data_IF_798764663272
#
_entry.id   IF_798764663272
#
_cell.length_a   1.000
_cell.length_b   1.000
_cell.length_c   1.000
_cell.angle_alpha   90.00
_cell.angle_beta   90.00
_cell.angle_gamma   90.00
#
_symmetry.space_group_name_H-M   'P 1'
#
loop_
_entity.id
_entity.type
_entity.pdbx_description
1 polymer ?
#
# COMPACT_ATOMS: atom_id res chain seq x y z
N UNK A 1 -37.59 11.07 12.29
CA UNK A 1 -36.46 10.62 12.79
C UNK A 1 -35.68 9.22 13.19
N UNK A 2 -36.67 8.21 13.07
CA UNK A 2 -35.85 6.68 12.94
C UNK A 2 -35.45 6.62 11.36
N UNK A 3 -35.76 6.96 10.37
CA UNK A 3 -34.90 6.37 9.24
C UNK A 3 -33.86 7.20 9.10
N UNK A 4 -33.59 8.87 9.12
CA UNK A 4 -32.12 9.49 9.38
C UNK A 4 -31.29 8.97 10.64
N UNK A 5 -31.64 8.42 11.85
CA UNK A 5 -30.98 7.98 12.79
C UNK A 5 -30.24 6.21 12.21
N UNK A 6 -31.17 5.77 11.39
CA UNK A 6 -30.70 4.49 10.82
C UNK A 6 -29.52 4.79 9.76
N UNK A 7 -29.35 5.97 9.12
CA UNK A 7 -28.57 6.33 7.59
C UNK A 7 -27.47 6.79 8.48
N UNK A 8 -27.28 7.36 9.47
CA UNK A 8 -26.07 7.89 10.50
C UNK A 8 -25.31 6.98 10.94
N UNK A 9 -26.43 5.39 11.99
CA UNK A 9 -25.71 4.64 12.27
C UNK A 9 -25.26 3.86 11.00
N UNK A 10 -25.72 3.14 10.00
CA UNK A 10 -24.85 2.70 8.73
C UNK A 10 -23.39 3.54 8.61
N UNK A 11 -23.78 4.88 7.93
CA UNK A 11 -22.79 5.83 7.80
C UNK A 11 -21.54 5.36 8.84
N UNK A 12 -21.87 5.53 9.93
CA UNK A 12 -20.67 5.17 10.78
C UNK A 12 -20.19 4.15 10.96
N UNK A 13 -20.76 2.66 10.60
CA UNK A 13 -20.52 1.68 10.51
C UNK A 13 -20.03 1.36 9.61
N UNK A 14 -19.83 2.16 8.37
CA UNK A 14 -19.43 1.79 7.00
C UNK A 14 -18.01 2.57 7.04
N UNK A 15 -17.62 4.12 8.14
CA UNK A 15 -16.95 4.52 8.51
C UNK A 15 -15.40 3.81 9.49
N UNK A 16 -16.21 2.75 10.49
CA UNK A 16 -15.53 2.30 10.97
C UNK A 16 -14.94 0.71 10.39
N UNK A 17 -15.52 0.14 9.12
CA UNK A 17 -15.38 -0.79 8.95
C UNK A 17 -14.06 -0.22 7.84
N UNK A 18 -14.10 1.24 7.20
CA UNK A 18 -12.99 1.41 6.55
C UNK A 18 -11.96 1.37 6.84
N UNK A 19 -11.75 2.16 8.16
CA UNK A 19 -11.00 2.24 8.86
C UNK A 19 -10.19 1.44 9.51
N UNK A 20 -11.02 -0.29 10.33
CA UNK A 20 -10.73 -1.46 10.16
C UNK A 20 -9.79 -2.15 8.99
N UNK A 21 -10.38 -2.54 8.29
CA UNK A 21 -9.75 -2.48 6.89
C UNK A 21 -8.54 -1.96 6.60
N UNK A 22 -8.15 -0.57 6.44
CA UNK A 22 -7.10 0.09 6.40
C UNK A 22 -5.99 -0.18 7.36
N UNK A 23 -6.50 -0.46 9.22
CA UNK A 23 -5.37 -0.24 9.59
C UNK A 23 -4.98 -2.07 9.63
N UNK A 24 -6.10 -3.16 9.52
CA UNK A 24 -5.59 -4.41 9.92
C UNK A 24 -4.35 -4.84 7.81
N UNK A 25 -4.92 -4.55 6.87
CA UNK A 25 -4.12 -4.67 5.83
C UNK A 25 -3.12 -4.46 5.52
N UNK A 26 -2.46 -3.59 5.98
CA UNK A 26 -1.04 -3.40 6.27
C UNK A 26 -0.14 -4.11 7.19
N UNK A 27 0.89 -3.82 6.82
CA UNK A 27 2.52 -4.26 7.86
C UNK A 27 2.83 -3.62 8.97
N UNK A 28 2.76 -4.68 9.53
CA UNK A 28 3.19 -4.30 11.50
C UNK A 28 4.56 -2.93 11.52
N UNK A 29 5.45 -3.30 10.63
CA UNK A 29 6.44 -2.37 10.34
C UNK A 29 7.03 -2.34 9.00
N UNK A 30 7.95 -0.85 9.19
CA UNK A 30 8.57 -0.52 8.01
C UNK A 30 9.34 -1.77 7.27
N UNK A 31 9.97 -2.58 8.39
CA UNK A 31 11.23 -3.75 7.78
C UNK A 31 10.08 -4.42 7.53
N UNK A 32 8.82 -5.28 7.75
CA UNK A 32 8.37 -5.94 7.50
C UNK A 32 7.92 -5.67 6.40
N UNK A 33 7.38 -4.46 5.79
CA UNK A 33 7.24 -3.83 4.65
C UNK A 33 8.31 -3.86 3.35
N UNK A 34 9.21 -3.27 3.72
CA UNK A 34 10.84 -3.76 3.14
C UNK A 34 10.96 -4.80 2.42
N UNK A 35 11.16 -6.19 3.71
CA UNK A 35 11.31 -7.60 3.13
C UNK A 35 10.35 -7.99 2.30
N UNK A 36 8.95 -7.61 2.28
CA UNK A 36 8.08 -8.04 1.62
C UNK A 36 8.23 -7.25 -0.27
N UNK A 37 8.79 -6.26 0.25
CA UNK A 37 8.50 -5.43 -1.37
C UNK A 37 10.06 -6.30 -2.45
N UNK A 38 11.07 -6.37 -1.41
CA UNK A 38 12.33 -7.09 -1.90
C UNK A 38 11.98 -8.62 -1.98
N UNK A 39 11.15 -9.01 -1.46
CA UNK A 39 10.75 -10.63 -1.71
C UNK A 39 9.83 -10.19 -3.21
N UNK A 40 8.96 -9.45 -3.02
CA UNK A 40 8.34 -9.18 -4.36
C UNK A 40 9.43 -9.35 -5.66
N UNK A 41 10.12 -8.34 -5.49
CA UNK A 41 10.90 -8.27 -6.37
C UNK A 41 12.04 -8.92 -6.79
N UNK A 42 12.59 -9.87 -6.23
CA UNK A 42 12.99 -10.82 -6.40
C UNK A 42 12.46 -12.24 -7.58
N UNK A 43 11.07 -11.76 -7.42
CA UNK A 43 10.42 -12.67 -8.35
C UNK A 43 10.60 -11.94 -9.97
N UNK A 44 10.59 -11.34 -10.59
CA UNK A 44 11.09 -10.20 -11.28
C UNK A 44 12.43 -10.06 -12.04
N UNK A 45 13.31 -10.70 -10.95
CA UNK A 45 15.20 -10.79 -11.16
C UNK A 45 15.02 -11.74 -12.93
N UNK A 46 14.17 -12.46 -13.40
CA UNK A 46 14.45 -12.82 -14.69
C UNK A 46 13.40 -12.29 -15.82
N UNK A 47 13.24 -11.11 -15.73
CA UNK A 47 12.38 -10.38 -16.64
C UNK A 47 13.36 -9.03 -17.36
N UNK A 48 13.31 -8.55 -18.35
CA UNK A 48 14.40 -7.85 -18.66
C UNK A 48 13.45 -6.37 -18.04
N UNK A 49 13.15 -6.32 -17.51
CA UNK A 49 12.53 -5.06 -16.82
C UNK A 49 13.66 -4.24 -15.75
N UNK A 50 13.77 -2.91 -15.64
CA UNK A 50 14.42 -2.34 -14.75
C UNK A 50 13.62 -2.16 -13.49
N UNK A 51 13.09 -3.08 -12.22
CA UNK A 51 12.66 -3.13 -11.64
C UNK A 51 12.96 -2.64 -10.04
N UNK A 52 12.46 -1.59 -9.21
CA UNK A 52 13.00 -1.60 -7.75
C UNK A 52 12.20 -0.87 -6.48
N UNK A 53 12.42 -0.96 -5.49
CA UNK A 53 11.68 -0.98 -4.47
C UNK A 53 12.12 0.43 -3.95
N UNK A 54 10.89 1.45 -3.37
CA UNK A 54 11.35 2.87 -2.65
C UNK A 54 10.43 3.16 -1.58
N UNK A 55 11.29 3.52 -1.02
CA UNK A 55 10.85 3.93 0.41
C UNK A 55 10.01 5.38 0.96
N UNK A 56 8.53 5.24 0.28
CA UNK A 56 8.09 6.63 0.84
C UNK A 56 7.91 6.52 2.30
N UNK A 57 8.67 7.54 3.35
CA UNK A 57 8.27 7.97 4.15
C UNK A 57 7.19 8.48 4.68
N UNK A 58 6.23 9.78 3.77
CA UNK A 58 5.47 10.09 3.82
C UNK A 58 4.52 9.80 3.97
N UNK A 59 4.01 8.47 3.08
CA UNK A 59 2.77 7.63 3.14
C UNK A 59 2.88 6.36 3.69
N UNK A 60 3.52 6.19 4.58
CA UNK A 60 3.93 4.71 5.05
C UNK A 60 4.09 3.57 4.29
N UNK A 61 4.77 3.56 2.98
CA UNK A 61 4.60 2.67 2.29
C UNK A 61 6.32 2.07 1.52
N UNK A 62 6.55 1.14 1.66
CA UNK A 62 7.11 0.78 0.11
C UNK A 62 6.56 0.73 -1.02
N UNK A 63 7.26 0.73 -1.94
CA UNK A 63 6.73 1.07 -3.32
C UNK A 63 7.36 0.05 -4.60
N UNK A 64 6.75 -0.66 -5.10
CA UNK A 64 7.72 -1.54 -6.20
C UNK A 64 7.35 -0.90 -7.21
N UNK A 65 8.31 -0.92 -8.19
CA UNK A 65 8.06 0.00 -9.52
C UNK A 65 8.60 -0.83 -10.44
N UNK A 66 8.29 -0.32 -11.94
CA UNK A 66 9.29 -0.36 -13.05
C UNK A 66 9.50 0.78 -13.33
N UNK A 67 11.06 1.12 -13.68
CA UNK A 67 11.37 2.65 -14.46
C UNK A 67 11.96 1.96 -15.49
N UNK A 68 11.52 3.56 -16.30
CA UNK A 68 11.33 3.77 -17.91
C UNK A 68 12.58 4.26 -17.82
N UNK A 69 13.59 4.05 -19.84
CA UNK A 69 14.86 4.53 -19.05
C UNK A 69 14.48 6.30 -20.44
N UNK A 70 13.16 6.79 -20.28
CA UNK A 70 12.61 7.76 -21.09
C UNK A 70 12.27 8.96 -20.33
N UNK A 71 12.91 9.04 -19.46
CA UNK A 71 12.61 9.62 -18.45
C UNK A 71 11.08 10.10 -17.93
N UNK A 72 10.25 8.94 -18.46
CA UNK A 72 9.07 8.98 -17.97
C UNK A 72 8.90 8.52 -16.49
N UNK A 73 7.75 8.66 -15.66
CA UNK A 73 7.52 8.33 -14.42
C UNK A 73 7.33 7.22 -14.44
N UNK A 74 7.86 6.27 -13.22
CA UNK A 74 8.22 4.72 -12.98
C UNK A 74 6.71 4.66 -12.51
N UNK A 75 6.48 3.33 -13.47
CA UNK A 75 5.23 3.08 -13.36
C UNK A 75 5.09 1.66 -11.98
N UNK A 76 4.01 2.54 -11.29
CA UNK A 76 3.75 1.72 -9.96
C UNK A 76 3.14 0.15 -10.09
N UNK A 77 4.28 -0.78 -9.65
CA UNK A 77 3.47 -2.31 -9.66
C UNK A 77 2.40 -2.84 -8.37
N UNK A 78 3.07 -2.59 -6.82
CA UNK A 78 2.20 -3.01 -6.17
C UNK A 78 2.96 -1.87 -4.96
N UNK A 79 2.41 -1.76 -4.17
CA UNK A 79 2.17 -0.72 -2.47
C UNK A 79 2.02 -1.32 -1.53
N UNK A 80 3.10 -1.51 -0.59
CA UNK A 80 3.23 -2.00 0.74
C UNK A 80 3.45 -1.28 2.18
N UNK A 81 1.89 -1.13 2.51
CA UNK A 81 1.89 0.01 3.51
C UNK A 81 2.39 -0.59 4.93
N UNK A 82 2.88 0.42 5.58
CA UNK A 82 2.97 -0.14 6.82
C UNK A 82 2.40 0.50 8.62
N UNK A 83 2.56 0.42 9.56
CA UNK A 83 1.89 0.74 10.47
C UNK A 83 2.28 1.54 11.39
N UNK A 84 3.57 1.60 11.40
CA UNK A 84 4.95 1.90 12.20
C UNK A 84 5.91 1.84 11.44
N UNK A 85 6.69 3.12 11.57
CA UNK A 85 8.20 3.48 11.12
C UNK A 85 9.25 2.60 12.45
#
# INVERSE_FOLDING_TARGET
MKVVNLVFQLFFLLVILLFLIYYLTGYDSAFEADQNCHSYLASYDNLSGNYGCDHDTETHQWILYESNENNEPAKIIKKFRYKFL
#
